data_IF_418142806181
#
_entry.id   IF_418142806181
#
_cell.length_a   1.000
_cell.length_b   1.000
_cell.length_c   1.000
_cell.angle_alpha   90.00
_cell.angle_beta   90.00
_cell.angle_gamma   90.00
#
_symmetry.space_group_name_H-M   'P 1'
#
loop_
_entity.id
_entity.type
_entity.pdbx_description
1 polymer ?
#
# COMPACT_ATOMS: atom_id res chain seq x y z
N UNK A 1 23.40 -50.54 -55.25
CA UNK A 1 22.14 -49.66 -54.81
C UNK A 1 22.47 -49.57 -53.44
N UNK A 2 23.07 -48.36 -53.01
CA UNK A 2 23.79 -47.65 -52.35
C UNK A 2 23.12 -47.74 -50.40
N UNK A 3 23.82 -48.36 -50.01
CA UNK A 3 23.68 -48.74 -48.24
C UNK A 3 23.93 -47.11 -47.81
N UNK A 4 23.83 -46.28 -48.74
CA UNK A 4 24.18 -44.68 -47.56
C UNK A 4 22.98 -43.37 -47.70
N UNK A 5 21.74 -44.30 -47.72
CA UNK A 5 20.93 -43.38 -48.15
C UNK A 5 19.46 -43.35 -46.92
N UNK A 6 19.95 -44.85 -46.57
CA UNK A 6 19.58 -45.48 -45.28
C UNK A 6 19.51 -44.59 -43.85
N UNK A 7 20.91 -44.03 -43.78
CA UNK A 7 21.67 -43.52 -42.40
C UNK A 7 20.83 -42.27 -42.00
N UNK A 8 20.21 -42.01 -42.95
CA UNK A 8 20.28 -40.42 -43.45
C UNK A 8 18.66 -39.81 -42.52
N UNK A 9 17.92 -40.94 -42.89
CA UNK A 9 16.34 -40.78 -42.24
C UNK A 9 16.11 -40.92 -40.86
N UNK A 10 16.90 -41.71 -40.49
CA UNK A 10 16.71 -42.15 -38.73
C UNK A 10 17.49 -41.05 -37.43
N UNK A 11 18.10 -40.08 -38.13
CA UNK A 11 18.78 -38.72 -37.04
C UNK A 11 17.50 -37.49 -37.01
N UNK A 12 16.71 -37.31 -37.85
CA UNK A 12 15.79 -36.19 -37.39
C UNK A 12 14.26 -36.65 -36.45
N UNK A 13 13.86 -37.87 -35.80
CA UNK A 13 12.68 -38.04 -35.50
C UNK A 13 13.11 -37.87 -33.73
N UNK A 14 14.16 -37.44 -33.32
CA UNK A 14 14.46 -36.73 -31.63
C UNK A 14 14.23 -35.47 -31.00
N UNK A 15 14.14 -34.32 -31.53
CA UNK A 15 13.36 -33.21 -31.44
C UNK A 15 12.23 -32.82 -31.04
N UNK A 16 11.32 -33.72 -30.80
CA UNK A 16 9.69 -33.52 -29.56
C UNK A 16 10.04 -33.36 -28.45
N UNK A 17 10.35 -31.97 -28.31
CA UNK A 17 11.15 -31.10 -27.03
C UNK A 17 8.99 -31.15 -26.73
N UNK A 18 9.26 -31.89 -25.28
CA UNK A 18 7.72 -31.19 -24.58
C UNK A 18 7.99 -30.49 -24.03
N UNK A 19 7.27 -29.46 -24.89
CA UNK A 19 6.96 -27.94 -23.79
C UNK A 19 5.97 -28.22 -22.65
N UNK A 20 6.57 -28.10 -21.88
CA UNK A 20 5.66 -28.50 -20.76
C UNK A 20 5.33 -27.16 -20.48
N UNK A 21 4.04 -26.72 -20.70
CA UNK A 21 3.56 -25.35 -20.65
C UNK A 21 3.20 -25.32 -19.22
N UNK A 22 3.83 -24.27 -18.31
CA UNK A 22 3.78 -24.11 -16.68
C UNK A 22 2.20 -24.14 -16.73
N UNK A 23 1.93 -25.10 -16.07
CA UNK A 23 0.59 -25.60 -15.14
C UNK A 23 -0.06 -24.22 -14.35
N UNK A 24 -0.55 -23.42 -15.09
CA UNK A 24 -1.34 -22.42 -14.37
C UNK A 24 -2.08 -23.20 -13.23
N UNK A 25 -1.61 -22.60 -11.89
CA UNK A 25 -2.77 -23.05 -10.75
C UNK A 25 -4.42 -23.01 -10.94
N UNK A 26 -4.64 -24.47 -10.96
CA UNK A 26 -6.40 -24.34 -11.31
C UNK A 26 -6.66 -24.44 -10.12
N UNK A 27 -7.62 -23.07 -10.08
CA UNK A 27 -7.94 -22.41 -8.97
C UNK A 27 -9.34 -22.97 -9.06
N UNK A 28 -9.83 -23.85 -8.46
CA UNK A 28 -11.20 -24.42 -7.91
C UNK A 28 -12.01 -23.18 -7.69
N UNK A 29 -12.88 -23.09 -8.18
CA UNK A 29 -13.83 -21.98 -7.85
C UNK A 29 -15.01 -22.40 -7.49
N UNK A 30 -15.20 -22.35 -6.05
CA UNK A 30 -16.89 -22.29 -5.76
C UNK A 30 -17.62 -21.42 -6.21
N UNK A 31 -18.42 -22.12 -6.42
CA UNK A 31 -19.42 -20.43 -7.51
C UNK A 31 -19.48 -19.21 -6.99
N UNK A 32 -19.07 -18.39 -8.00
CA UNK A 32 -19.36 -17.04 -8.05
C UNK A 32 -18.38 -15.92 -7.51
N UNK A 33 -17.20 -16.48 -7.26
CA UNK A 33 -15.89 -15.48 -7.09
C UNK A 33 -14.89 -15.14 -8.46
N UNK A 34 -14.93 -14.22 -8.97
CA UNK A 34 -14.08 -14.26 -10.54
C UNK A 34 -12.88 -12.89 -9.68
N UNK A 35 -11.53 -13.28 -10.04
CA UNK A 35 -10.76 -12.13 -10.06
C UNK A 35 -11.08 -11.37 -11.08
N UNK A 36 -10.97 -9.64 -10.68
CA UNK A 36 -11.33 -8.67 -11.53
C UNK A 36 -9.86 -8.06 -11.61
N UNK A 37 -10.56 -6.61 -12.59
CA UNK A 37 -9.05 -5.78 -12.88
C UNK A 37 -9.45 -5.11 -11.35
N UNK A 38 -8.50 -4.79 -10.52
CA UNK A 38 -8.24 -3.94 -9.48
C UNK A 38 -8.19 -2.44 -9.57
N UNK A 39 -7.85 -2.35 -10.49
CA UNK A 39 -8.08 -0.83 -11.08
C UNK A 39 -9.07 -0.53 -12.16
N UNK A 40 -10.77 -1.37 -12.17
CA UNK A 40 -11.72 -1.12 -12.80
C UNK A 40 -12.43 -0.06 -12.06
N UNK A 41 -13.41 0.42 -12.29
CA UNK A 41 -14.30 1.89 -11.30
C UNK A 41 -15.44 0.70 -10.47
N UNK A 42 -15.43 0.99 -9.65
CA UNK A 42 -16.22 0.11 -8.68
C UNK A 42 -17.59 1.44 -8.72
N UNK A 43 -18.70 0.15 -9.52
CA UNK A 43 -20.18 0.94 -9.10
C UNK A 43 -21.31 0.18 -8.46
N UNK A 44 -20.63 -0.61 -7.40
CA UNK A 44 -21.89 -1.90 -7.08
C UNK A 44 -22.42 -1.01 -5.71
N UNK A 45 -21.89 0.09 -5.22
CA UNK A 45 -22.40 0.65 -3.93
C UNK A 45 -22.07 2.38 -4.12
N UNK A 46 -22.58 3.00 -3.32
CA UNK A 46 -22.41 4.63 -3.31
C UNK A 46 -21.29 4.45 -2.25
N UNK A 47 -21.18 3.40 -1.06
CA UNK A 47 -20.24 3.13 -0.20
C UNK A 47 -18.74 3.18 -0.34
N UNK A 48 -17.86 3.51 0.61
CA UNK A 48 -16.52 3.68 0.50
C UNK A 48 -15.94 2.98 0.08
N UNK A 49 -15.20 2.35 -1.39
CA UNK A 49 -14.40 1.45 -2.46
C UNK A 49 -12.96 1.58 -2.55
N UNK A 50 -12.87 1.09 -3.58
CA UNK A 50 -11.24 0.67 -3.85
C UNK A 50 -10.97 1.72 -4.97
N UNK A 51 -11.99 2.22 -5.40
CA UNK A 51 -11.39 3.20 -6.68
C UNK A 51 -11.46 4.56 -5.39
N UNK A 52 -12.22 5.04 -4.48
CA UNK A 52 -12.01 6.00 -4.07
C UNK A 52 -10.56 6.16 -3.45
N UNK A 53 -10.17 5.06 -2.72
CA UNK A 53 -9.11 4.79 -1.93
C UNK A 53 -7.55 4.88 -3.16
N UNK A 54 -8.02 4.29 -4.29
CA UNK A 54 -6.90 4.89 -5.51
C UNK A 54 -6.65 6.30 -5.67
N UNK A 55 -7.90 7.13 -5.83
CA UNK A 55 -8.14 8.15 -6.06
C UNK A 55 -7.41 9.42 -5.16
N UNK A 56 -7.52 9.00 -3.69
CA UNK A 56 -7.24 9.41 -2.67
C UNK A 56 -5.96 9.16 -2.45
N UNK A 57 -4.85 8.00 -2.40
CA UNK A 57 -3.51 7.74 -2.70
C UNK A 57 -2.83 8.66 -3.73
N UNK A 58 -3.58 8.70 -5.05
CA UNK A 58 -3.06 9.25 -6.24
C UNK A 58 -3.22 10.91 -5.70
N UNK A 59 -4.16 11.33 -5.55
CA UNK A 59 -4.04 12.93 -5.06
C UNK A 59 -3.04 12.98 -4.18
N UNK A 60 -3.35 12.50 -2.85
CA UNK A 60 -2.13 12.60 -1.78
C UNK A 60 -0.49 12.98 -2.23
N UNK A 61 -0.20 11.48 -2.90
CA UNK A 61 1.10 11.27 -3.43
C UNK A 61 1.18 12.32 -4.15
N UNK A 62 0.85 12.95 -5.51
CA UNK A 62 1.00 13.49 -6.50
C UNK A 62 1.50 14.84 -5.66
N UNK A 63 0.58 15.41 -4.77
CA UNK A 63 0.64 16.84 -4.60
C UNK A 63 1.67 16.76 -3.28
N UNK A 64 1.68 16.13 -2.52
CA UNK A 64 3.04 15.91 -1.61
C UNK A 64 4.83 15.66 -2.15
N UNK A 65 4.65 15.07 -3.37
CA UNK A 65 6.01 15.46 -4.63
C UNK A 65 6.08 16.25 -5.06
N UNK A 66 4.95 16.98 -5.14
CA UNK A 66 5.09 18.43 -6.21
C UNK A 66 5.88 19.32 -4.99
N UNK A 67 5.77 19.55 -3.45
CA UNK A 67 6.56 20.19 -2.66
C UNK A 67 7.66 20.33 -2.57
N UNK A 68 8.63 21.20 -2.54
CA UNK A 68 9.81 21.48 -1.97
C UNK A 68 10.36 20.85 -1.05
N UNK A 69 9.72 20.26 0.22
CA UNK A 69 9.90 19.42 1.11
C UNK A 69 10.90 18.70 1.23
N UNK A 70 10.61 17.64 0.35
CA UNK A 70 11.38 16.35 0.31
C UNK A 70 12.95 16.48 -0.10
N UNK A 71 13.88 17.77 0.33
CA UNK A 71 14.73 17.49 -0.15
C UNK A 71 15.49 16.99 0.93
N UNK A 72 16.64 16.31 0.39
CA UNK A 72 17.79 15.13 1.13
C UNK A 72 16.91 14.19 1.96
N UNK A 73 15.96 13.52 1.27
CA UNK A 73 15.30 12.74 1.67
C UNK A 73 15.06 12.30 3.46
N UNK A 74 14.33 13.14 4.05
CA UNK A 74 13.61 13.09 5.49
C UNK A 74 13.00 12.25 5.85
N UNK A 75 13.27 11.86 7.20
CA UNK A 75 12.39 10.13 7.80
C UNK A 75 10.83 11.16 8.01
N UNK A 76 9.86 10.25 7.55
CA UNK A 76 9.02 10.37 8.10
C UNK A 76 8.01 9.32 8.74
N UNK A 77 6.84 9.87 9.08
CA UNK A 77 6.60 8.04 9.82
C UNK A 77 4.91 8.99 9.84
N UNK A 78 3.83 7.69 10.13
CA UNK A 78 2.61 7.87 9.82
C UNK A 78 1.80 8.02 11.24
N UNK A 79 0.72 8.74 11.62
CA UNK A 79 0.50 9.09 12.76
C UNK A 79 -1.25 7.84 12.48
N UNK A 80 -1.78 7.60 13.28
CA UNK A 80 -3.60 7.07 12.71
C UNK A 80 -4.21 8.05 12.14
N UNK A 81 -4.82 7.69 11.39
CA UNK A 81 -5.52 8.24 10.85
C UNK A 81 -7.15 8.27 11.45
N UNK A 82 -8.03 8.97 11.82
CA UNK A 82 -9.24 8.96 12.02
C UNK A 82 -10.66 8.71 11.24
N UNK A 83 -10.59 7.77 11.29
CA UNK A 83 -12.28 7.47 10.49
C UNK A 83 -13.53 8.27 11.38
N UNK A 84 -14.06 8.88 10.73
CA UNK A 84 -15.23 9.67 11.30
C UNK A 84 -16.65 9.82 10.41
N UNK A 85 -16.32 8.60 9.80
CA UNK A 85 -17.70 8.33 8.85
C UNK A 85 -18.22 7.10 9.96
N UNK A 86 -19.61 7.19 9.08
CA UNK A 86 -20.77 5.60 9.62
C UNK A 86 -20.14 4.90 9.33
N UNK A 87 -19.17 4.70 8.22
CA UNK A 87 -18.73 3.25 7.45
C UNK A 87 -17.70 3.21 8.36
N UNK A 88 -17.10 1.02 8.47
CA UNK A 88 -16.23 0.96 8.53
C UNK A 88 -15.33 1.17 7.44
N UNK A 89 -14.37 1.38 7.68
CA UNK A 89 -13.39 2.10 6.62
C UNK A 89 -11.98 1.92 7.43
N UNK A 90 -11.12 1.27 6.92
CA UNK A 90 -9.44 0.79 7.11
C UNK A 90 -8.62 2.06 6.72
N UNK A 91 -9.12 2.98 7.47
CA UNK A 91 -7.77 3.70 7.35
C UNK A 91 -6.28 3.78 7.05
N UNK A 92 -5.91 2.44 7.36
CA UNK A 92 -4.57 2.08 7.60
C UNK A 92 -3.89 1.29 6.11
N UNK A 93 -5.09 1.15 5.24
CA UNK A 93 -4.60 0.18 4.13
C UNK A 93 -4.88 1.53 3.47
N UNK A 94 -5.60 2.49 3.58
CA UNK A 94 -5.45 4.14 2.76
C UNK A 94 -3.94 4.65 2.74
N UNK A 95 -3.65 4.42 3.83
CA UNK A 95 -1.76 5.05 4.34
C UNK A 95 -1.05 4.39 3.63
N UNK A 96 -1.24 2.65 4.02
CA UNK A 96 -0.42 2.08 3.19
C UNK A 96 -0.33 2.07 1.97
N UNK A 97 -1.28 2.49 1.35
CA UNK A 97 -1.05 2.67 -0.56
C UNK A 97 0.15 4.00 -0.47
N UNK A 98 -0.45 5.49 0.22
CA UNK A 98 0.45 6.31 0.15
C UNK A 98 1.63 5.99 0.30
N UNK A 99 1.98 5.57 2.02
CA UNK A 99 2.76 4.79 2.35
C UNK A 99 4.31 4.30 1.19
N UNK A 100 2.99 3.54 0.34
CA UNK A 100 3.98 2.11 -0.46
C UNK A 100 4.32 3.46 -1.72
N UNK A 101 3.58 4.05 -2.29
CA UNK A 101 4.32 5.51 -3.40
C UNK A 101 5.14 6.29 -3.07
N UNK A 102 4.95 6.64 -2.32
CA UNK A 102 6.09 7.73 -1.38
C UNK A 102 7.51 7.32 -1.32
N UNK A 103 7.30 5.43 -0.47
CA UNK A 103 8.58 4.73 -0.58
C UNK A 103 9.14 4.70 -2.10
N UNK A 104 8.22 3.98 -3.00
CA UNK A 104 8.96 4.12 -4.08
C UNK A 104 9.10 5.19 -4.97
N UNK A 105 8.78 6.19 -4.68
CA UNK A 105 9.47 7.34 -5.32
C UNK A 105 10.70 8.09 -5.22
N UNK A 106 11.53 7.38 -3.81
CA UNK A 106 12.62 7.34 -3.31
C UNK A 106 12.56 9.00 -2.88
N UNK A 107 12.15 9.36 -2.63
CA UNK A 107 12.29 11.59 -2.22
C UNK A 107 12.01 10.98 -0.68
N UNK A 108 11.68 10.23 0.22
CA UNK A 108 11.68 10.32 1.75
C UNK A 108 11.74 8.73 2.31
N UNK A 109 11.65 8.40 3.65
CA UNK A 109 12.42 7.31 4.54
C UNK A 109 11.46 7.33 5.51
N UNK A 110 10.48 5.96 5.76
CA UNK A 110 9.61 5.98 6.71
C UNK A 110 10.18 5.17 7.53
N UNK A 111 9.86 5.73 8.60
CA UNK A 111 10.19 5.21 10.18
C UNK A 111 9.28 4.41 10.74
N UNK A 112 9.14 3.37 11.58
CA UNK A 112 7.91 2.91 11.90
C UNK A 112 7.37 3.76 13.08
N UNK A 113 5.99 3.62 13.30
CA UNK A 113 5.48 4.53 14.12
C UNK A 113 5.50 3.65 15.55
N UNK A 114 5.09 4.26 16.59
CA UNK A 114 5.15 3.79 18.28
C UNK A 114 5.01 1.84 18.08
N UNK A 115 3.70 1.92 17.87
CA UNK A 115 2.62 0.52 17.74
C UNK A 115 3.36 -0.47 16.53
N UNK A 116 4.04 -0.12 15.60
CA UNK A 116 5.21 -0.71 14.66
C UNK A 116 6.25 -1.22 15.68
N UNK A 117 6.61 -0.39 16.44
CA UNK A 117 8.01 -0.59 16.88
C UNK A 117 8.30 -1.39 17.79
N UNK A 118 6.78 -1.58 18.42
CA UNK A 118 7.31 -2.44 19.80
C UNK A 118 7.92 -3.65 19.26
N UNK A 119 7.61 -4.60 18.08
CA UNK A 119 8.21 -6.10 17.99
C UNK A 119 9.64 -5.95 18.42
N UNK A 120 10.60 -4.51 17.41
CA UNK A 120 11.90 -3.81 17.14
C UNK A 120 12.41 -3.80 18.65
N UNK A 121 11.66 -2.70 19.59
CA UNK A 121 11.74 -2.89 21.07
C UNK A 121 12.35 -4.35 21.60
N UNK A 122 11.32 -5.21 21.78
CA UNK A 122 11.32 -6.28 22.44
C UNK A 122 12.32 -6.67 21.72
N UNK A 123 12.82 -7.21 20.38
CA UNK A 123 13.72 -7.77 19.65
C UNK A 123 15.04 -6.94 20.03
N UNK A 124 15.42 -5.85 20.08
CA UNK A 124 16.54 -5.21 20.72
C UNK A 124 17.03 -5.48 21.86
N UNK A 125 15.86 -5.51 22.90
CA UNK A 125 16.22 -5.82 24.42
C UNK A 125 16.40 -7.16 24.50
N UNK A 126 15.43 -8.21 23.86
CA UNK A 126 16.36 -9.52 23.63
C UNK A 126 17.99 -9.97 23.44
N UNK A 127 18.52 -9.35 22.36
CA UNK A 127 19.46 -9.53 21.84
C UNK A 127 20.53 -8.92 23.03
N UNK A 128 20.01 -7.88 23.21
CA UNK A 128 21.24 -7.18 24.18
C UNK A 128 21.28 -7.39 25.85
N UNK A 129 19.98 -7.65 26.57
CA UNK A 129 19.58 -8.32 27.65
C UNK A 129 19.49 -9.89 27.95
N UNK A 130 19.64 -10.96 27.21
CA UNK A 130 19.87 -11.97 26.94
C UNK A 130 21.02 -13.24 27.59
N UNK A 131 22.01 -12.54 26.85
CA UNK A 131 23.04 -13.40 27.13
C UNK A 131 23.10 -13.88 26.06
N UNK A 132 22.59 -14.41 25.28
CA UNK A 132 22.29 -15.34 24.24
C UNK A 132 23.43 -15.37 22.82
N UNK A 133 23.64 -13.92 22.70
CA UNK A 133 24.19 -13.49 21.90
C UNK A 133 25.55 -12.97 21.59
N UNK A 134 25.67 -13.23 20.72
CA UNK A 134 27.70 -12.24 20.80
C UNK A 134 27.30 -11.16 20.50
N UNK A 135 28.21 -10.31 21.40
CA UNK A 135 28.19 -8.39 21.63
C UNK A 135 28.56 -7.96 20.30
N UNK A 136 29.43 -8.42 19.33
CA UNK A 136 29.60 -7.91 18.06
C UNK A 136 28.57 -8.55 17.13
N UNK A 137 27.73 -9.14 17.34
CA UNK A 137 26.93 -9.39 16.48
C UNK A 137 25.45 -8.76 16.96
N UNK A 138 25.16 -8.19 17.88
CA UNK A 138 23.54 -7.46 18.49
C UNK A 138 23.29 -6.18 17.64
N UNK A 139 22.73 -5.88 17.23
CA UNK A 139 21.87 -4.13 16.89
C UNK A 139 22.57 -3.44 17.87
N UNK A 140 23.09 -2.29 18.16
CA UNK A 140 22.97 -1.63 18.96
C UNK A 140 22.01 -0.38 18.84
N UNK A 141 21.44 -0.62 20.91
CA UNK A 141 20.27 0.69 21.20
C UNK A 141 20.78 1.72 21.02
N UNK A 142 19.49 2.93 21.16
CA UNK A 142 19.88 4.16 20.59
C UNK A 142 21.09 4.67 19.33
N UNK A 143 20.25 3.67 18.45
CA UNK A 143 20.50 3.94 17.00
C UNK A 143 19.26 3.96 16.08
N UNK A 144 18.26 4.19 16.24
CA UNK A 144 17.13 4.36 15.65
C UNK A 144 16.67 5.44 15.26
N UNK A 145 16.66 6.05 13.81
CA UNK A 145 16.39 7.24 13.97
C UNK A 145 14.93 7.54 13.75
N UNK A 146 14.83 9.23 14.58
CA UNK A 146 13.24 9.72 14.52
C UNK A 146 13.00 10.16 12.88
N UNK A 147 11.40 10.36 13.27
CA UNK A 147 10.91 10.76 12.09
C UNK A 147 11.46 12.82 11.93
N UNK A 148 11.19 13.34 11.52
CA UNK A 148 11.54 15.04 11.17
C UNK A 148 10.14 14.95 11.08
N UNK A 149 9.08 14.17 10.01
CA UNK A 149 7.78 14.92 9.67
C UNK A 149 7.37 13.39 10.40
N UNK A 150 5.71 14.39 10.01
CA UNK A 150 4.42 12.94 10.46
C UNK A 150 3.19 13.50 9.92
N UNK A 151 3.08 12.02 9.30
CA UNK A 151 1.27 12.54 8.57
C UNK A 151 0.52 12.17 9.05
N UNK A 152 -0.60 12.61 9.54
CA UNK A 152 -1.73 12.64 10.10
C UNK A 152 -3.14 13.46 9.55
N UNK A 153 -4.49 12.80 9.57
CA UNK A 153 -5.52 12.95 9.50
C UNK A 153 -6.42 12.47 9.62
N UNK A 154 -7.85 12.55 8.84
CA UNK A 154 -8.85 11.86 8.97
C UNK A 154 -9.77 12.10 7.39
N UNK A 155 -10.71 10.88 7.86
CA UNK A 155 -12.08 10.45 6.38
C UNK A 155 -13.12 11.03 7.51
N UNK A 156 -13.93 11.95 7.06
CA UNK A 156 -15.27 12.80 7.04
C UNK A 156 -16.26 12.05 6.04
N UNK A 157 -17.38 11.73 6.09
CA UNK A 157 -19.02 11.98 5.34
C UNK A 157 -19.67 12.59 5.74
N UNK A 158 -20.49 13.22 4.75
CA UNK A 158 -22.18 13.40 5.13
C UNK A 158 -23.10 12.81 4.08
N UNK A 159 -23.92 12.04 4.41
CA UNK A 159 -25.33 11.44 4.06
C UNK A 159 -26.11 11.82 4.03
N UNK A 160 -26.79 12.44 2.65
CA UNK A 160 -28.28 12.37 2.33
C UNK A 160 -28.94 11.48 1.59
N UNK A 161 -30.35 11.58 2.35
CA UNK A 161 -31.24 10.52 1.87
C UNK A 161 -32.47 11.02 1.83
N UNK A 162 -33.16 10.10 0.53
CA UNK A 162 -34.62 10.26 0.77
C UNK A 162 -35.29 8.93 -0.14
N UNK A 163 -36.79 8.71 -0.35
CA UNK A 163 -36.85 7.45 -1.18
C UNK A 163 -36.43 7.07 -1.99
N UNK A 164 -36.06 7.63 -2.85
CA UNK A 164 -35.45 7.39 -3.94
C UNK A 164 -34.10 7.33 -4.50
N UNK A 165 -33.28 8.24 -3.48
CA UNK A 165 -31.93 8.81 -3.85
C UNK A 165 -31.43 8.76 -2.42
N UNK A 166 -29.95 8.22 -2.20
CA UNK A 166 -29.02 8.10 -0.87
C UNK A 166 -27.48 8.63 -2.11
N UNK A 167 -27.12 10.36 -1.18
CA UNK A 167 -25.65 10.96 -1.85
C UNK A 167 -25.16 11.06 -0.52
N UNK A 168 -23.57 10.83 -0.62
CA UNK A 168 -22.66 10.65 0.09
C UNK A 168 -21.36 11.37 -0.20
N UNK A 169 -21.26 12.10 0.14
CA UNK A 169 -20.15 13.00 0.30
C UNK A 169 -18.89 12.51 1.62
N UNK A 170 -17.78 11.83 0.42
CA UNK A 170 -16.82 11.78 1.44
C UNK A 170 -15.34 13.17 1.61
N UNK A 171 -14.81 13.07 2.44
CA UNK A 171 -13.68 14.11 2.68
C UNK A 171 -12.70 13.34 3.30
N UNK A 172 -11.23 13.13 2.80
CA UNK A 172 -9.87 13.07 2.90
C UNK A 172 -9.33 13.62 3.73
N UNK A 173 -8.77 14.44 4.85
CA UNK A 173 -7.75 15.25 4.90
C UNK A 173 -6.47 14.94 5.56
N UNK A 174 -5.20 15.02 4.77
CA UNK A 174 -4.36 14.54 5.24
C UNK A 174 -3.02 15.98 5.48
N UNK A 175 -2.62 16.02 6.92
CA UNK A 175 -1.61 17.22 7.11
C UNK A 175 -0.19 16.60 7.42
N UNK A 176 1.31 16.73 6.65
CA UNK A 176 2.46 16.61 7.43
C UNK A 176 2.79 17.70 8.14
N UNK A 177 3.00 17.46 9.39
CA UNK A 177 3.59 18.35 10.92
C UNK A 177 5.13 17.74 10.91
N UNK A 178 6.02 18.98 10.85
CA UNK A 178 7.17 18.99 11.54
C UNK A 178 7.57 19.07 12.93
N UNK A 179 7.77 17.48 13.54
CA UNK A 179 8.09 17.13 14.93
C UNK A 179 9.05 17.67 15.39
N UNK A 180 9.51 19.15 15.07
CA UNK A 180 10.51 20.01 15.79
C UNK A 180 9.57 21.36 16.37
N UNK A 181 9.46 21.18 15.28
CA UNK A 181 8.31 23.01 15.50
C UNK A 181 7.13 23.10 15.12
N UNK A 182 6.67 21.82 15.08
CA UNK A 182 4.61 21.47 15.30
C UNK A 182 4.15 21.91 14.33
N UNK A 183 4.72 22.92 13.20
CA UNK A 183 3.98 23.55 12.26
C UNK A 183 3.37 22.59 11.20
N UNK A 184 2.37 22.97 10.46
CA UNK A 184 1.81 22.22 9.27
C UNK A 184 2.59 22.84 8.71
N UNK A 185 3.51 21.70 7.26
CA UNK A 185 4.13 22.15 6.42
C UNK A 185 3.37 22.13 5.22
N UNK A 186 2.50 21.08 5.20
CA UNK A 186 1.48 20.82 4.24
C UNK A 186 0.29 20.33 4.66
N UNK A 187 -0.95 20.50 3.53
CA UNK A 187 -1.80 19.82 3.98
C UNK A 187 -2.96 20.02 2.45
N UNK A 188 -3.62 18.68 2.30
CA UNK A 188 -3.87 18.17 1.09
C UNK A 188 -5.63 17.74 1.71
N UNK A 189 -6.31 18.07 0.24
CA UNK A 189 -7.88 17.08 1.04
C UNK A 189 -8.18 16.60 -0.65
N UNK A 190 -8.97 15.53 -0.44
CA UNK A 190 -9.44 14.52 -1.32
C UNK A 190 -10.74 15.07 -0.71
N UNK A 191 -12.20 15.58 -1.70
CA UNK A 191 -13.34 15.40 -2.03
C UNK A 191 -14.14 14.27 -3.00
N UNK A 192 -14.86 13.56 -2.67
CA UNK A 192 -15.71 12.44 -3.05
C UNK A 192 -17.31 12.35 -3.23
N UNK A 193 -17.77 12.28 -4.29
CA UNK A 193 -18.67 12.70 -3.62
C UNK A 193 -19.68 11.25 -5.00
N UNK A 194 -20.70 10.63 -4.39
CA UNK A 194 -21.18 9.81 -4.76
C UNK A 194 -22.42 9.64 -4.89
N UNK A 195 -23.59 9.28 -5.38
CA UNK A 195 -24.89 8.99 -5.49
C UNK A 195 -25.78 7.71 -6.31
N UNK A 196 -26.58 7.24 -5.42
CA UNK A 196 -26.98 5.86 -5.83
C UNK A 196 -28.83 6.48 -5.92
N UNK A 197 -29.10 5.92 -7.12
CA UNK A 197 -30.65 5.65 -7.07
C UNK A 197 -31.47 4.19 -6.25
N UNK A 198 -32.09 4.11 -5.07
CA UNK A 198 -32.42 3.10 -5.00
C UNK A 198 -33.50 2.44 -5.10
#
# INVERSE_FOLDING_TARGET
>A
MNTRHIMVLVLASFLAGCAVKPSQPVVRFDRQVNYGDAKSVELVTNEFGSTDLQMIAETMVGSLLETGIFQGRPTVTIATVRNKTSEYIDTTNVMSSIRTALTKSGKVRFVANINEMQNQVDELQRQNQSGLYKGNTTARMGRMTAARYRLEGELTSIVKQNNTTKDVFYKFTLNMLDNEEGTIEWAEEKEIRKTSKR
#
